data_IF_332455602554
#
_entry.id   IF_332455602554
#
_cell.length_a   1.000
_cell.length_b   1.000
_cell.length_c   1.000
_cell.angle_alpha   90.00
_cell.angle_beta   90.00
_cell.angle_gamma   90.00
#
_symmetry.space_group_name_H-M   'P 1'
#
loop_
_entity.id
_entity.type
_entity.pdbx_description
1 polymer ?
#
# COMPACT_ATOMS: atom_id res chain seq x y z
N UNK A 1 32.61 -13.59 -3.21
CA UNK A 1 31.84 -12.77 -3.29
C UNK A 1 30.00 -12.64 -2.66
N UNK A 2 29.51 -12.67 -1.80
CA UNK A 2 28.35 -12.94 -1.21
C UNK A 2 27.73 -12.06 -2.06
N UNK A 3 26.84 -12.80 -2.84
CA UNK A 3 25.69 -12.19 -3.24
C UNK A 3 24.88 -11.29 -2.26
N UNK A 4 24.81 -10.01 -2.56
CA UNK A 4 23.37 -9.45 -1.83
C UNK A 4 22.18 -9.91 -2.04
N UNK A 5 21.91 -10.21 -0.99
CA UNK A 5 20.06 -11.10 -1.01
C UNK A 5 19.69 -10.00 -1.97
N UNK A 6 18.13 -10.37 -2.56
CA UNK A 6 17.38 -9.57 -3.45
C UNK A 6 16.67 -9.01 -2.25
N UNK A 7 16.57 -7.42 -2.71
CA UNK A 7 15.47 -6.59 -2.39
C UNK A 7 13.80 -6.98 -2.38
N UNK A 8 13.44 -7.15 -0.88
CA UNK A 8 11.84 -7.42 -1.06
C UNK A 8 11.32 -6.57 -0.66
N UNK A 9 9.74 -6.53 -1.22
CA UNK A 9 9.16 -5.27 -1.41
C UNK A 9 7.86 -5.42 0.12
N UNK A 10 7.18 -5.03 0.44
CA UNK A 10 6.54 -4.67 1.58
C UNK A 10 5.66 -3.59 1.56
N UNK A 11 5.11 -3.72 2.71
CA UNK A 11 4.56 -2.45 3.26
C UNK A 11 5.37 -2.12 4.49
N UNK A 12 5.46 -0.38 4.67
CA UNK A 12 5.91 -0.26 6.04
C UNK A 12 5.11 0.81 6.64
N UNK A 13 4.76 1.02 8.11
CA UNK A 13 3.96 1.61 9.13
C UNK A 13 4.84 2.51 9.67
N UNK A 14 4.21 4.11 8.94
CA UNK A 14 4.95 4.85 9.86
C UNK A 14 4.14 5.54 10.93
N UNK A 15 4.80 5.95 11.56
CA UNK A 15 3.64 6.88 12.86
C UNK A 15 4.10 8.68 11.35
N UNK A 16 2.76 8.77 11.62
CA UNK A 16 2.12 9.63 10.39
C UNK A 16 2.80 11.31 10.54
N UNK A 17 3.08 11.44 12.28
CA UNK A 17 3.43 13.26 12.15
C UNK A 17 5.09 12.38 12.13
N UNK A 18 5.75 11.91 12.88
CA UNK A 18 7.32 11.96 13.37
C UNK A 18 7.89 11.01 11.77
N UNK A 19 7.23 9.87 11.18
CA UNK A 19 7.83 9.28 10.28
C UNK A 19 8.40 8.24 10.99
N UNK A 20 8.91 7.91 12.51
CA UNK A 20 9.02 7.09 12.71
C UNK A 20 8.88 5.40 12.13
N UNK A 21 9.63 4.51 11.74
CA UNK A 21 8.76 3.42 11.39
C UNK A 21 8.32 2.79 12.80
N UNK A 22 7.05 2.23 12.58
CA UNK A 22 6.37 1.13 13.77
C UNK A 22 6.27 -0.09 13.84
N UNK A 23 6.34 -0.56 11.85
CA UNK A 23 6.39 -1.96 11.55
C UNK A 23 6.84 -1.85 10.20
N UNK A 24 7.54 -3.30 10.19
CA UNK A 24 8.06 -3.26 8.53
C UNK A 24 6.94 -4.89 8.31
N UNK A 25 6.95 -4.94 7.02
CA UNK A 25 5.75 -6.04 6.65
C UNK A 25 6.81 -6.56 5.47
N UNK A 26 7.66 -7.08 5.42
CA UNK A 26 8.23 -7.77 3.88
C UNK A 26 7.61 -8.72 3.34
N UNK A 27 7.26 -8.54 1.87
CA UNK A 27 6.53 -10.31 1.36
C UNK A 27 7.57 -10.96 1.65
N UNK A 28 7.04 -12.32 1.86
CA UNK A 28 7.98 -13.45 1.91
C UNK A 28 8.28 -13.89 0.42
N UNK A 29 7.92 -13.41 -0.66
CA UNK A 29 8.26 -13.46 -2.09
C UNK A 29 7.75 -12.47 -2.80
N UNK A 30 8.42 -11.96 -3.55
CA UNK A 30 8.06 -10.73 -4.10
C UNK A 30 7.05 -10.73 -5.40
N UNK A 31 6.29 -10.25 -5.08
CA UNK A 31 4.80 -10.26 -6.08
C UNK A 31 4.92 -10.76 -7.66
N UNK A 32 4.56 -11.86 -8.15
CA UNK A 32 4.84 -11.91 -9.49
C UNK A 32 3.59 -11.42 -10.74
N UNK A 33 2.71 -10.50 -9.50
CA UNK A 33 1.61 -9.62 -10.10
C UNK A 33 1.60 -8.50 -9.39
N UNK A 34 1.64 -7.58 -9.86
CA UNK A 34 0.58 -5.76 -9.58
C UNK A 34 -0.12 -5.78 -10.81
N UNK A 35 -1.42 -5.52 -10.24
CA UNK A 35 -2.78 -4.34 -11.56
C UNK A 35 -2.25 -3.11 -10.78
N UNK A 36 -2.65 -2.22 -11.71
CA UNK A 36 -2.62 -0.90 -11.70
C UNK A 36 -3.93 -0.72 -11.92
N UNK A 37 -4.39 0.59 -12.13
CA UNK A 37 -5.84 0.92 -12.15
C UNK A 37 -5.63 2.61 -12.03
N UNK A 38 -5.73 3.70 -12.67
CA UNK A 38 -4.86 5.25 -12.48
C UNK A 38 -6.24 5.61 -13.52
N UNK A 39 -7.18 6.43 -12.95
CA UNK A 39 -8.61 6.98 -13.36
C UNK A 39 -8.12 8.29 -13.25
N UNK A 40 -7.94 9.01 -14.15
CA UNK A 40 -7.97 10.82 -14.49
C UNK A 40 -9.29 10.92 -13.60
N UNK A 41 -9.21 12.28 -12.81
CA UNK A 41 -10.44 13.11 -12.32
C UNK A 41 -10.79 13.88 -13.07
N UNK A 42 -12.23 13.61 -13.94
CA UNK A 42 -13.03 14.45 -14.72
C UNK A 42 -14.22 15.31 -13.74
N UNK A 43 -14.47 16.23 -14.61
CA UNK A 43 -15.86 16.97 -14.55
C UNK A 43 -16.85 16.62 -14.49
N UNK A 44 -17.61 16.31 -14.29
CA UNK A 44 -19.32 15.41 -14.82
C UNK A 44 -18.94 14.49 -15.65
N UNK A 45 -20.30 13.43 -15.88
CA UNK A 45 -20.70 12.52 -16.98
C UNK A 45 -21.40 13.37 -18.10
N UNK A 46 -21.97 14.87 -17.68
CA UNK A 46 -22.36 15.22 -19.01
C UNK A 46 -21.55 15.93 -19.57
N UNK A 47 -21.63 15.35 -21.22
CA UNK A 47 -21.04 16.07 -22.21
C UNK A 47 -21.52 17.11 -22.65
N UNK A 48 -20.24 18.55 -22.36
CA UNK A 48 -21.20 19.70 -22.90
C UNK A 48 -19.84 20.23 -23.30
N UNK A 49 -19.05 20.81 -21.92
CA UNK A 49 -17.92 21.70 -21.80
C UNK A 49 -16.75 21.57 -23.00
N UNK A 50 -16.63 21.64 -24.15
CA UNK A 50 -16.03 21.63 -24.82
C UNK A 50 -14.19 21.90 -24.50
N UNK A 51 -14.28 23.10 -23.28
CA UNK A 51 -13.11 23.75 -22.98
C UNK A 51 -12.09 23.16 -21.70
N UNK A 52 -13.40 21.94 -21.19
CA UNK A 52 -12.84 21.03 -20.29
C UNK A 52 -12.28 19.66 -20.61
N UNK A 53 -12.21 19.48 -21.62
CA UNK A 53 -12.10 17.73 -22.02
C UNK A 53 -10.54 17.43 -21.87
N UNK A 54 -9.63 17.93 -21.60
CA UNK A 54 -8.14 18.03 -21.63
C UNK A 54 -7.53 18.41 -20.27
N UNK A 55 -8.76 19.39 -19.29
CA UNK A 55 -8.32 19.45 -17.93
C UNK A 55 -8.17 18.57 -16.86
N UNK A 56 -7.04 18.57 -16.23
CA UNK A 56 -6.69 17.83 -15.27
C UNK A 56 -6.58 18.76 -13.72
N UNK A 57 -7.50 18.41 -13.14
CA UNK A 57 -7.97 19.26 -12.17
C UNK A 57 -6.92 18.65 -10.93
N UNK A 58 -6.61 17.85 -10.75
CA UNK A 58 -5.20 16.94 -9.81
C UNK A 58 -5.00 15.73 -10.28
N UNK A 59 -4.11 15.33 -9.11
CA UNK A 59 -3.58 13.56 -9.39
C UNK A 59 -5.06 12.67 -9.64
N UNK A 60 -4.69 11.44 -10.95
CA UNK A 60 -5.77 10.66 -10.64
C UNK A 60 -5.32 9.41 -9.84
N UNK A 61 -6.65 9.11 -9.54
CA UNK A 61 -7.34 8.03 -8.23
C UNK A 61 -6.21 6.51 -8.74
N UNK A 62 -5.25 6.78 -8.18
CA UNK A 62 -4.47 5.32 -8.46
C UNK A 62 -4.89 4.30 -7.29
N UNK A 63 -4.92 3.16 -7.92
CA UNK A 63 -5.49 1.92 -6.85
C UNK A 63 -4.52 0.52 -7.45
N UNK A 64 -3.91 -0.04 -6.56
CA UNK A 64 -2.78 -1.36 -7.07
C UNK A 64 -3.68 -2.23 -6.86
N UNK A 65 -3.23 -3.53 -6.44
CA UNK A 65 -4.06 -4.89 -6.43
C UNK A 65 -3.10 -5.72 -6.58
N UNK A 66 -2.12 -6.41 -5.35
CA UNK A 66 -1.12 -7.05 -4.72
C UNK A 66 -1.29 -8.50 -4.63
N UNK A 67 -0.98 -9.95 -5.02
CA UNK A 67 -1.17 -10.55 -4.70
C UNK A 67 0.29 -10.99 -4.16
N UNK A 68 0.15 -11.61 -3.06
CA UNK A 68 1.51 -12.02 -2.30
C UNK A 68 1.03 -13.51 -1.55
N UNK A 69 2.08 -13.89 -1.47
CA UNK A 69 2.02 -15.85 -1.09
C UNK A 69 2.98 -15.89 0.24
N UNK A 70 2.37 -16.76 1.05
CA UNK A 70 3.37 -17.40 1.56
C UNK A 70 2.68 -18.83 1.90
N UNK A 71 4.25 -19.28 2.54
CA UNK A 71 4.87 -20.58 3.37
C UNK A 71 5.39 -20.73 4.41
N UNK A 72 4.79 -21.60 5.03
CA UNK A 72 5.55 -21.35 6.52
C UNK A 72 6.70 -22.60 6.48
N UNK A 73 6.72 -23.73 5.72
CA UNK A 73 7.12 -24.32 5.43
C UNK A 73 9.05 -23.99 4.66
N UNK A 74 8.67 -22.96 4.16
CA UNK A 74 10.13 -22.20 3.65
C UNK A 74 10.13 -21.10 4.73
N UNK A 75 11.58 -21.59 5.15
CA UNK A 75 12.34 -20.24 6.10
C UNK A 75 13.09 -19.17 5.46
N UNK A 76 12.17 -18.26 6.05
CA UNK A 76 12.49 -16.64 5.65
C UNK A 76 13.71 -16.63 5.51
N UNK A 77 14.49 -16.54 4.78
CA UNK A 77 16.16 -16.59 4.56
C UNK A 77 16.18 -14.65 5.33
N UNK A 78 17.37 -14.83 7.11
CA UNK A 78 17.11 -14.17 7.64
C UNK A 78 17.01 -12.50 7.45
N UNK A 79 15.58 -11.77 7.16
CA UNK A 79 15.43 -11.09 6.93
C UNK A 79 15.11 -10.53 8.55
N UNK A 80 16.36 -10.08 9.21
CA UNK A 80 16.25 -8.91 10.61
C UNK A 80 15.02 -8.85 11.64
N UNK A 81 14.54 -9.91 11.82
CA UNK A 81 13.21 -9.82 13.08
C UNK A 81 13.06 -10.80 14.10
N UNK A 82 12.62 -11.11 14.83
CA UNK A 82 12.56 -12.70 15.41
C UNK A 82 11.42 -13.53 14.51
N UNK A 83 12.12 -14.77 14.32
CA UNK A 83 11.04 -15.62 13.67
C UNK A 83 9.75 -15.70 14.07
N UNK A 84 8.36 -15.67 13.35
CA UNK A 84 7.31 -16.24 14.45
C UNK A 84 7.78 -17.62 15.15
N UNK A 85 7.16 -17.94 16.20
CA UNK A 85 7.04 -19.30 16.95
C UNK A 85 6.82 -20.17 15.41
N UNK A 86 7.76 -21.30 15.30
CA UNK A 86 7.75 -22.32 15.15
C UNK A 86 5.68 -23.60 14.90
N UNK A 87 5.68 -23.12 16.01
CA UNK A 87 3.81 -23.92 16.34
C UNK A 87 3.22 -22.70 16.19
N UNK A 88 2.99 -22.00 15.35
CA UNK A 88 1.89 -20.44 15.10
C UNK A 88 1.79 -20.64 13.58
N UNK A 89 2.74 -21.00 12.54
CA UNK A 89 2.35 -21.31 10.93
C UNK A 89 2.64 -19.90 10.37
N UNK A 90 1.84 -19.93 9.05
CA UNK A 90 1.36 -18.21 9.19
C UNK A 90 0.33 -17.34 10.08
N UNK A 91 -0.09 -18.04 11.20
CA UNK A 91 -0.90 -17.14 11.65
C UNK A 91 -0.39 -15.42 12.12
N UNK A 92 0.35 -15.75 12.54
CA UNK A 92 1.39 -14.25 13.51
C UNK A 92 1.72 -13.53 12.51
N UNK A 93 2.08 -14.06 11.18
CA UNK A 93 2.35 -13.48 9.52
C UNK A 93 1.10 -12.59 9.56
N UNK A 94 -0.09 -13.23 9.23
CA UNK A 94 -1.22 -13.14 8.56
C UNK A 94 -1.72 -12.15 9.50
N UNK A 95 -1.94 -12.20 10.96
CA UNK A 95 -2.29 -11.07 11.88
C UNK A 95 -1.42 -10.09 11.95
N UNK A 96 -0.51 -9.91 11.51
CA UNK A 96 0.32 -8.17 11.27
C UNK A 96 -0.12 -7.86 10.47
N UNK A 97 -0.77 -8.98 9.06
CA UNK A 97 -1.52 -7.82 8.10
C UNK A 97 -2.73 -7.36 8.44
N UNK A 98 -3.60 -8.00 9.01
CA UNK A 98 -4.64 -7.65 10.03
C UNK A 98 -4.75 -6.60 10.97
N UNK A 99 -3.81 -6.74 11.37
CA UNK A 99 -4.15 -5.91 12.97
C UNK A 99 -3.54 -4.02 12.58
N UNK A 100 -2.95 -4.18 10.74
CA UNK A 100 -2.89 -2.99 10.36
C UNK A 100 -3.94 -2.21 9.48
N UNK A 101 -4.88 -3.15 9.86
CA UNK A 101 -6.07 -2.84 9.36
C UNK A 101 -7.03 -2.54 10.08
N UNK A 102 -6.78 -2.92 11.19
CA UNK A 102 -8.14 -3.04 12.70
C UNK A 102 -7.61 -1.96 13.88
N UNK A 103 -8.34 -1.18 14.37
CA UNK A 103 -8.36 -0.53 15.23
C UNK A 103 -7.48 -1.53 16.73
N UNK A 104 -6.94 -0.72 17.44
CA UNK A 104 -6.44 -1.43 18.50
C UNK A 104 -7.24 -1.57 19.57
N UNK A 105 -7.18 -2.59 20.25
CA UNK A 105 -8.32 -2.81 21.72
C UNK A 105 -8.64 -1.88 22.54
N UNK A 106 -7.70 -1.09 22.93
CA UNK A 106 -7.18 -0.13 23.14
C UNK A 106 -7.96 1.32 22.99
N UNK A 107 -8.12 1.37 21.60
CA UNK A 107 -8.94 2.37 20.88
C UNK A 107 -9.89 2.17 21.02
N UNK A 108 -10.26 0.87 20.65
CA UNK A 108 -12.05 0.65 20.75
C UNK A 108 -12.22 0.53 22.57
N UNK A 109 -11.33 0.62 23.12
CA UNK A 109 -12.05 0.44 24.38
C UNK A 109 -12.17 1.86 24.99
N UNK A 110 -11.39 3.12 24.50
CA UNK A 110 -11.27 4.24 24.79
C UNK A 110 -12.52 4.64 24.35
N UNK A 111 -12.54 4.79 22.65
CA UNK A 111 -13.87 4.94 22.05
C UNK A 111 -15.28 4.22 22.81
N UNK A 112 -15.29 3.38 23.10
CA UNK A 112 -16.45 3.28 24.36
C UNK A 112 -16.97 3.73 25.58
N UNK A 113 -16.05 3.90 26.24
CA UNK A 113 -15.76 4.85 27.41
C UNK A 113 -15.77 6.62 27.25
N UNK A 114 -15.89 6.72 26.22
CA UNK A 114 -15.80 8.24 25.88
C UNK A 114 -17.15 8.46 25.50
N UNK A 115 -18.08 7.75 24.23
CA UNK A 115 -19.07 7.23 24.15
C UNK A 115 -20.47 7.21 25.03
N UNK A 116 -19.75 5.90 26.49
CA UNK A 116 -20.64 5.97 27.83
C UNK A 116 -20.92 7.42 28.57
N UNK A 117 -20.23 8.12 28.22
CA UNK A 117 -19.86 9.62 28.78
C UNK A 117 -20.52 10.61 28.22
N UNK A 118 -21.40 10.35 26.93
CA UNK A 118 -22.44 11.38 26.34
C UNK A 118 -21.26 12.23 25.54
N UNK A 119 -19.71 12.01 24.92
CA UNK A 119 -19.04 12.79 24.27
C UNK A 119 -18.86 12.53 22.87
N UNK A 120 -19.66 13.39 22.19
CA UNK A 120 -20.55 13.51 20.55
C UNK A 120 -19.29 13.55 19.75
N UNK A 121 -18.38 14.17 19.84
CA UNK A 121 -17.17 14.28 19.18
C UNK A 121 -16.23 13.62 19.67
N UNK A 122 -15.97 12.44 18.95
CA UNK A 122 -15.07 11.04 18.85
C UNK A 122 -13.87 11.60 17.89
N UNK A 123 -13.10 12.43 17.81
CA UNK A 123 -12.00 12.54 16.84
C UNK A 123 -11.29 11.21 16.49
N UNK A 124 -11.30 10.33 15.37
CA UNK A 124 -11.18 9.24 15.23
C UNK A 124 -9.28 8.81 15.89
N UNK A 125 -8.74 7.92 16.18
CA UNK A 125 -7.32 7.63 16.43
C UNK A 125 -6.92 7.87 15.17
N UNK A 126 -5.91 8.63 14.88
CA UNK A 126 -4.81 8.52 13.60
C UNK A 126 -4.07 7.32 13.16
N UNK A 127 -4.33 6.63 12.33
CA UNK A 127 -3.87 5.23 12.28
C UNK A 127 -2.54 5.57 11.96
N UNK A 128 -1.66 4.64 11.86
CA UNK A 128 -0.42 4.44 11.23
C UNK A 128 -0.58 4.77 10.22
N UNK A 129 0.46 5.68 9.26
CA UNK A 129 0.37 5.68 7.97
C UNK A 129 0.75 4.37 6.71
N UNK A 130 0.59 3.44 6.23
CA UNK A 130 1.10 2.50 5.68
C UNK A 130 1.71 2.98 3.93
N UNK A 131 2.75 2.61 3.69
CA UNK A 131 3.84 3.21 3.22
C UNK A 131 4.13 1.19 1.91
N UNK A 132 3.71 1.78 1.08
CA UNK A 132 3.86 0.42 0.14
C UNK A 132 5.19 0.62 -0.58
N UNK A 133 5.98 -0.46 -0.32
CA UNK A 133 7.72 -0.54 -0.82
C UNK A 133 7.88 -1.50 -1.92
N UNK A 134 8.32 -1.27 -3.42
CA UNK A 134 8.12 -1.99 -4.40
C UNK A 134 9.59 -1.67 -4.96
N UNK A 135 10.70 -1.36 -3.74
CA UNK A 135 12.26 -1.65 -4.29
C UNK A 135 12.22 0.32 -4.00
N UNK A 136 13.34 0.74 -4.46
CA UNK A 136 13.66 2.10 -3.91
C UNK A 136 13.07 3.47 -4.45
N UNK A 137 12.79 3.24 -5.95
CA UNK A 137 11.85 3.75 -6.72
C UNK A 137 10.62 4.27 -6.57
N UNK A 138 9.98 3.00 -5.85
CA UNK A 138 8.74 2.91 -5.73
C UNK A 138 8.17 2.97 -4.14
N UNK A 139 8.28 4.05 -3.71
CA UNK A 139 7.59 3.96 -2.14
C UNK A 139 6.70 5.22 -2.05
N UNK A 140 5.08 4.35 -2.52
CA UNK A 140 4.55 5.08 -2.41
C UNK A 140 3.47 4.85 -1.17
N UNK A 141 2.81 6.62 -0.32
CA UNK A 141 2.04 6.22 0.73
C UNK A 141 0.62 5.80 -0.30
N UNK A 142 -0.12 5.18 1.16
CA UNK A 142 -1.34 4.09 0.19
C UNK A 142 -2.42 4.58 1.59
N UNK A 143 -3.42 4.18 1.08
CA UNK A 143 -4.36 3.92 1.88
C UNK A 143 -4.95 2.47 2.18
N UNK A 144 -5.40 1.51 2.71
CA UNK A 144 -5.80 -0.16 2.64
C UNK A 144 -7.39 -0.25 2.40
N UNK A 145 -7.37 -0.25 1.57
CA UNK A 145 -8.89 -0.32 0.84
C UNK A 145 -9.33 -1.74 1.26
N UNK A 146 -8.74 -3.14 1.24
CA UNK A 146 -9.34 -4.44 1.27
C UNK A 146 -8.15 -5.09 1.49
N UNK A 147 -8.49 -6.22 2.05
CA UNK A 147 -7.02 -7.64 2.20
C UNK A 147 -8.01 -9.02 2.26
N UNK A 148 -7.95 -9.48 0.98
CA UNK A 148 -8.17 -10.94 1.02
C UNK A 148 -7.49 -12.25 1.33
N UNK A 149 -7.42 -12.77 2.28
CA UNK A 149 -6.84 -13.38 2.58
C UNK A 149 -7.36 -15.17 2.37
N UNK A 150 -6.41 -16.07 1.67
CA UNK A 150 -7.43 -17.72 1.11
C UNK A 150 -6.26 -18.37 2.11
N UNK A 151 -6.31 -19.02 2.92
CA UNK A 151 -5.65 -19.63 3.85
C UNK A 151 -5.65 -21.49 3.33
N UNK A 152 -4.20 -21.95 2.95
CA UNK A 152 -4.27 -23.47 2.12
C UNK A 152 -3.58 -24.47 2.90
N UNK A 153 -3.57 -25.57 3.33
CA UNK A 153 -2.95 -26.08 3.88
C UNK A 153 -3.19 -25.73 5.34
N UNK A 154 -2.90 -27.36 6.38
CA UNK A 154 -2.76 -26.26 7.66
C UNK A 154 -1.77 -27.46 8.41
N UNK A 155 -1.27 -27.25 9.89
CA UNK A 155 -0.56 -28.35 10.46
C UNK A 155 -1.70 -29.20 11.41
N UNK A 156 -0.94 -30.13 12.03
CA UNK A 156 -2.32 -31.29 13.07
C UNK A 156 -2.79 -29.84 14.08
N UNK A 157 -2.20 -28.61 14.28
CA UNK A 157 -2.91 -27.72 15.24
C UNK A 157 -3.93 -27.08 14.26
N UNK A 158 -3.98 -26.98 13.33
CA UNK A 158 -4.93 -25.88 12.39
C UNK A 158 -4.00 -25.00 12.02
N UNK A 159 -2.65 -25.09 12.48
CA UNK A 159 -2.43 -23.65 11.97
C UNK A 159 -2.09 -23.84 10.00
N UNK A 160 -2.59 -22.62 9.48
CA UNK A 160 -2.28 -22.42 8.09
C UNK A 160 -0.92 -22.25 7.78
N UNK A 161 -0.17 -23.08 6.58
CA UNK A 161 0.81 -23.34 6.15
C UNK A 161 1.63 -22.49 4.70
N UNK A 162 0.12 -22.49 4.13
CA UNK A 162 0.41 -21.56 3.07
C UNK A 162 -0.90 -20.56 3.00
N UNK A 163 -0.75 -19.60 2.60
CA UNK A 163 -1.25 -18.73 2.32
C UNK A 163 -1.32 -17.85 1.28
N UNK A 164 -2.63 -17.28 -0.06
CA UNK A 164 -2.19 -15.72 -0.52
C UNK A 164 -3.18 -15.31 -0.31
N UNK A 165 -2.57 -13.90 -0.05
CA UNK A 165 -2.86 -12.54 0.28
C UNK A 165 -3.05 -11.93 -0.74
N UNK A 166 -4.25 -10.78 -1.27
CA UNK A 166 -4.65 -9.93 -1.63
C UNK A 166 -4.63 -8.88 -1.55
N UNK A 167 -3.95 -7.72 -1.48
CA UNK A 167 -4.13 -6.10 -0.99
C UNK A 167 -4.58 -5.69 -1.97
N UNK A 168 -5.36 -4.84 -1.55
CA UNK A 168 -6.17 -3.91 -2.17
C UNK A 168 -5.66 -2.26 -2.08
N UNK A 169 -5.08 -1.40 -2.19
CA UNK A 169 -4.80 -0.08 -2.10
C UNK A 169 -5.14 0.91 -3.04
N UNK A 170 -4.98 2.17 -2.21
CA UNK A 170 -4.78 3.49 -3.17
C UNK A 170 -3.86 4.29 -2.29
N UNK A 171 -3.47 5.31 -3.77
CA UNK A 171 -2.32 5.81 -3.72
C UNK A 171 -3.11 7.14 -3.01
N UNK A 172 -2.19 7.78 -1.76
CA UNK A 172 -2.69 8.77 -1.03
C UNK A 172 -2.46 10.02 -1.59
N UNK A 173 -3.08 10.88 -2.39
CA UNK A 173 -2.34 12.59 -3.23
C UNK A 173 -2.20 13.22 -2.23
N UNK A 174 -1.11 14.46 -2.74
CA UNK A 174 -1.36 15.73 -2.05
C UNK A 174 -3.19 16.30 -1.83
N UNK A 175 -4.18 16.20 -2.66
CA UNK A 175 -5.71 16.22 -2.51
C UNK A 175 -6.42 15.67 -1.32
N UNK A 176 -5.41 14.66 -1.12
CA UNK A 176 -6.09 13.85 0.41
C UNK A 176 -5.54 13.77 1.40
N UNK A 177 -4.59 14.67 1.55
CA UNK A 177 -4.20 15.22 2.76
C UNK A 177 -2.95 16.13 3.05
N UNK A 178 -3.16 17.03 1.76
CA UNK A 178 -2.51 18.13 1.80
C UNK A 178 -0.76 18.16 1.46
N UNK A 179 -0.14 19.38 1.49
CA UNK A 179 1.27 19.33 1.04
C UNK A 179 2.18 19.20 1.83
N UNK A 180 1.51 19.64 3.30
CA UNK A 180 2.27 20.01 4.45
C UNK A 180 2.41 18.05 5.43
N UNK A 181 1.59 17.43 4.75
CA UNK A 181 1.77 16.54 5.62
C UNK A 181 2.59 15.13 4.99
N UNK A 182 3.07 14.29 5.77
CA UNK A 182 4.21 13.78 5.07
C UNK A 182 3.56 12.39 3.92
N UNK A 183 2.54 12.24 3.78
CA UNK A 183 2.23 10.93 2.68
C UNK A 183 2.02 11.92 1.53
N UNK A 184 2.00 13.77 1.70
CA UNK A 184 1.62 14.37 0.51
C UNK A 184 3.43 14.48 -0.46
N UNK A 185 4.40 14.45 1.02
CA UNK A 185 5.78 14.58 0.57
C UNK A 185 6.39 13.12 -0.34
N UNK A 186 5.71 11.81 0.47
CA UNK A 186 6.10 10.39 -0.37
C UNK A 186 5.34 10.83 -1.88
N UNK A 187 4.28 11.34 -1.96
CA UNK A 187 3.44 11.06 -3.18
C UNK A 187 4.12 11.88 -4.16
N UNK A 188 4.57 13.41 -3.56
CA UNK A 188 4.81 14.31 -4.79
C UNK A 188 6.64 13.66 -5.08
N UNK A 189 7.43 12.60 -4.35
CA UNK A 189 8.72 12.04 -4.39
C UNK A 189 8.46 11.02 -5.95
N UNK A 190 7.21 9.89 -5.43
CA UNK A 190 6.82 9.71 -6.38
C UNK A 190 6.86 9.91 -7.38
N UNK A 191 5.78 10.81 -7.59
CA UNK A 191 5.42 11.64 -8.93
C UNK A 191 6.43 12.17 -9.52
N UNK A 192 7.25 12.75 -9.09
CA UNK A 192 8.96 13.34 -9.68
C UNK A 192 9.44 12.29 -10.28
N UNK A 193 9.65 11.30 -9.57
CA UNK A 193 10.27 10.08 -9.81
C UNK A 193 9.32 9.23 -11.21
N UNK A 194 8.37 9.45 -11.73
CA UNK A 194 7.83 8.84 -12.73
C UNK A 194 8.00 9.90 -13.90
N UNK A 195 7.87 11.40 -13.56
CA UNK A 195 8.62 12.43 -14.75
C UNK A 195 9.73 12.11 -15.06
N UNK A 196 10.52 11.87 -14.33
CA UNK A 196 11.72 11.34 -14.91
C UNK A 196 12.19 10.13 -15.35
N UNK A 197 11.47 9.05 -15.23
CA UNK A 197 11.12 8.11 -15.93
C UNK A 197 10.68 7.89 -17.22
N UNK A 198 9.67 9.09 -17.42
CA UNK A 198 9.08 8.81 -18.31
C UNK A 198 10.06 10.11 -19.16
N UNK A 199 10.80 11.05 -18.91
CA UNK A 199 11.95 11.63 -19.72
C UNK A 199 12.80 10.76 -20.49
N UNK A 200 12.76 9.58 -19.93
CA UNK A 200 14.20 8.46 -20.62
C UNK A 200 13.41 8.37 -21.87
N UNK A 201 12.16 7.77 -22.08
CA UNK A 201 11.85 6.96 -22.90
C UNK A 201 10.59 8.63 -24.00
N UNK A 202 11.28 8.62 -25.44
CA UNK A 202 10.73 9.55 -26.48
C UNK A 202 10.51 8.21 -27.63
N UNK A 203 9.56 8.44 -28.42
CA UNK A 203 9.36 8.12 -29.58
C UNK A 203 9.11 9.82 -30.50
N UNK A 204 9.63 9.61 -31.65
CA UNK A 204 9.08 10.36 -32.53
C UNK A 204 7.41 10.09 -32.96
N UNK A 205 6.77 10.86 -33.71
CA UNK A 205 5.23 10.32 -34.13
C UNK A 205 5.06 9.77 -35.55
N UNK A 206 7.02 9.44 -36.26
CA UNK A 206 6.81 8.54 -37.26
C UNK A 206 6.45 6.89 -36.71
N UNK A 207 7.03 6.57 -35.08
CA UNK A 207 6.33 5.52 -34.67
C UNK A 207 5.31 4.79 -34.96
N UNK A 208 3.95 5.57 -34.62
CA UNK A 208 2.84 5.38 -34.71
C UNK A 208 1.91 5.79 -36.19
N UNK A 209 2.91 6.47 -36.80
CA UNK A 209 2.34 6.78 -38.26
C UNK A 209 1.43 8.05 -38.16
N UNK A 210 2.00 9.49 -36.99
CA UNK A 210 1.39 10.31 -36.63
C UNK A 210 2.33 10.89 -37.71
N UNK A 211 1.33 11.45 -38.52
CA UNK A 211 2.13 12.38 -39.94
C UNK A 211 2.24 14.36 -39.45
N UNK A 212 1.18 14.20 -37.96
CA UNK A 212 0.71 15.78 -37.89
C UNK A 212 -0.02 16.15 -38.91
N UNK A 213 -1.34 16.45 -38.21
CA UNK A 213 -2.50 17.52 -39.51
C UNK A 213 -1.87 19.09 -39.75
#
# INVERSE_FOLDING_TARGET
>A
MTALAPRRGGIVFLDPEQGRVLRVVPFQYNPDSITRTLRPRGIGADAGDRLEALRLPGPPRETFRIEAEFDATDQPGAAGGPAPPAESGLLGMLSVLETAVSPTVEQLTRQNDLAARGILEIAPVQAPLPVLVLGPRRVLPVRMLGIDVTEEAYDGELNPIRARVTLTVRILTVDDVGFSHRAGGLHLQYQQGRERFAGLVGYGPGAVGYAGG
#
